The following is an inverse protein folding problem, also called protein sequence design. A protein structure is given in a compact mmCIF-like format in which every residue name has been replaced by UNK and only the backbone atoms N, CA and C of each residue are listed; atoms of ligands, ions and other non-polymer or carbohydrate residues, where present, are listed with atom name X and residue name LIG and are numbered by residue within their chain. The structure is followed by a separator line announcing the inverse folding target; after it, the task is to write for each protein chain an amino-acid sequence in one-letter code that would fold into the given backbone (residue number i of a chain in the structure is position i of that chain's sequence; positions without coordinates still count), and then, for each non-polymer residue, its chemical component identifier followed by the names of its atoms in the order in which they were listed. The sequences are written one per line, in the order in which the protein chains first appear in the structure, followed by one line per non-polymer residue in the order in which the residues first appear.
data_IF_243853014491
#
_entry.id   IF_243853014491
#
_cell.length_a   1.000
_cell.length_b   1.000
_cell.length_c   1.000
_cell.angle_alpha   90.00
_cell.angle_beta   90.00
_cell.angle_gamma   90.00
#
_symmetry.space_group_name_H-M   'P 1'
#
loop_
_entity.id
_entity.type
_entity.pdbx_description
1 polymer ?
#
# COMPACT_ATOMS: atom_id res chain seq x y z
N UNK A 1 -27.28 70.48 -48.79
CA UNK A 1 -25.79 69.65 -48.49
C UNK A 1 -26.43 68.50 -47.32
N UNK A 2 -27.70 68.53 -47.03
CA UNK A 2 -27.86 66.81 -46.13
C UNK A 2 -27.70 65.62 -46.61
N UNK A 3 -27.50 65.77 -47.42
CA UNK A 3 -27.56 63.72 -48.11
C UNK A 3 -26.10 62.99 -48.06
N UNK A 4 -25.26 63.62 -47.67
CA UNK A 4 -23.41 63.14 -47.83
C UNK A 4 -23.87 63.22 -46.18
N UNK A 5 -24.23 64.12 -45.54
CA UNK A 5 -23.97 63.83 -43.61
C UNK A 5 -24.80 62.66 -43.12
N UNK A 6 -26.08 62.43 -44.16
CA UNK A 6 -26.65 61.46 -42.79
C UNK A 6 -26.19 60.00 -43.90
N UNK A 7 -25.48 59.82 -44.56
CA UNK A 7 -25.08 58.74 -45.34
C UNK A 7 -24.18 58.28 -44.45
N UNK A 8 -23.27 59.68 -43.99
CA UNK A 8 -21.61 59.02 -43.07
C UNK A 8 -22.17 58.86 -41.42
N UNK A 9 -23.53 59.47 -41.47
CA UNK A 9 -23.78 59.21 -39.86
C UNK A 9 -24.28 57.44 -39.75
N UNK A 10 -25.03 57.26 -40.72
CA UNK A 10 -25.11 56.00 -41.02
C UNK A 10 -24.39 54.59 -40.82
N UNK A 11 -22.90 55.32 -41.79
CA UNK A 11 -21.91 53.86 -41.80
C UNK A 11 -21.33 53.83 -40.55
N UNK A 12 -20.96 55.73 -39.75
CA UNK A 12 -20.16 55.15 -38.20
C UNK A 12 -21.09 54.59 -37.28
N UNK A 13 -22.83 54.50 -37.61
CA UNK A 13 -23.19 53.76 -36.95
C UNK A 13 -23.13 52.36 -37.11
N UNK A 14 -23.49 51.73 -38.16
CA UNK A 14 -23.15 50.47 -38.81
C UNK A 14 -21.77 50.20 -38.48
N UNK A 15 -20.44 50.72 -38.57
CA UNK A 15 -19.19 50.70 -38.08
C UNK A 15 -19.04 50.62 -36.56
N UNK A 16 -19.94 50.87 -35.83
CA UNK A 16 -19.85 50.39 -34.62
C UNK A 16 -20.69 49.63 -33.70
N UNK A 17 -21.59 49.44 -34.50
CA UNK A 17 -22.59 48.32 -34.61
C UNK A 17 -21.22 47.09 -34.75
N UNK A 18 -21.09 46.76 -35.62
CA UNK A 18 -19.96 45.54 -36.06
C UNK A 18 -19.20 45.90 -35.47
N UNK A 19 -18.34 46.50 -34.79
CA UNK A 19 -17.34 46.69 -34.01
C UNK A 19 -17.62 46.20 -32.33
N UNK A 20 -19.02 46.06 -32.35
CA UNK A 20 -19.65 45.80 -30.41
C UNK A 20 -19.96 44.73 -30.66
N UNK A 21 -20.42 44.11 -32.29
CA UNK A 21 -20.71 42.76 -32.57
C UNK A 21 -19.43 41.74 -32.39
N UNK A 22 -18.73 42.41 -33.03
CA UNK A 22 -17.18 41.50 -32.80
C UNK A 22 -16.02 41.79 -31.73
N UNK A 23 -16.42 42.61 -30.58
CA UNK A 23 -15.73 42.72 -29.33
C UNK A 23 -17.00 41.64 -28.48
N UNK A 24 -18.10 41.83 -28.79
CA UNK A 24 -18.81 40.37 -28.22
C UNK A 24 -18.86 38.93 -28.40
N UNK A 25 -18.37 38.78 -29.95
CA UNK A 25 -18.11 37.50 -30.35
C UNK A 25 -16.58 37.09 -29.55
N UNK A 26 -15.73 38.02 -29.85
CA UNK A 26 -14.36 37.94 -29.49
C UNK A 26 -14.37 37.19 -28.07
N UNK A 27 -15.03 38.12 -27.03
CA UNK A 27 -15.35 38.03 -25.63
C UNK A 27 -15.71 36.85 -25.20
N UNK A 28 -16.93 36.02 -26.45
CA UNK A 28 -17.49 34.92 -25.97
C UNK A 28 -16.52 34.04 -26.67
N UNK A 29 -15.93 33.87 -27.59
CA UNK A 29 -15.02 33.25 -27.53
C UNK A 29 -13.42 32.90 -26.46
N UNK A 30 -13.34 33.84 -26.25
CA UNK A 30 -12.87 33.97 -24.49
C UNK A 30 -13.10 33.08 -23.67
N UNK A 31 -14.31 33.02 -23.32
CA UNK A 31 -15.11 32.57 -22.14
C UNK A 31 -15.42 31.23 -22.39
N UNK A 32 -15.75 30.94 -23.56
CA UNK A 32 -15.48 29.60 -24.14
C UNK A 32 -14.37 29.01 -23.94
N UNK A 33 -13.31 29.00 -24.50
CA UNK A 33 -11.62 28.63 -23.97
C UNK A 33 -11.69 28.55 -22.92
N UNK A 34 -12.00 29.73 -22.07
CA UNK A 34 -11.43 29.70 -20.60
C UNK A 34 -12.21 28.57 -19.87
N UNK A 35 -13.60 28.32 -19.96
CA UNK A 35 -14.59 27.62 -19.64
C UNK A 35 -14.07 26.11 -20.03
N UNK A 36 -13.49 25.74 -20.94
CA UNK A 36 -13.43 24.78 -21.73
C UNK A 36 -12.19 23.94 -20.82
N UNK A 37 -10.98 25.12 -20.29
CA UNK A 37 -9.99 24.29 -19.35
C UNK A 37 -10.10 24.44 -18.55
N UNK A 38 -11.22 25.52 -17.51
CA UNK A 38 -11.73 24.47 -16.29
C UNK A 38 -12.21 23.77 -16.43
N UNK A 39 -12.88 23.47 -16.79
CA UNK A 39 -14.25 21.97 -17.20
C UNK A 39 -12.92 20.69 -17.37
N UNK A 40 -11.94 21.00 -18.31
CA UNK A 40 -11.43 20.15 -18.64
C UNK A 40 -10.22 19.57 -17.28
N UNK A 41 -10.27 20.59 -16.54
CA UNK A 41 -9.05 20.56 -14.84
C UNK A 41 -9.60 20.26 -13.99
N UNK A 42 -10.86 20.33 -14.03
CA UNK A 42 -11.89 20.13 -12.84
C UNK A 42 -12.44 18.62 -13.15
N UNK A 43 -12.72 18.15 -14.79
CA UNK A 43 -12.97 16.81 -15.00
C UNK A 43 -12.14 15.64 -14.61
N UNK A 44 -10.42 16.24 -15.27
CA UNK A 44 -9.30 15.31 -14.73
C UNK A 44 -9.31 15.11 -13.53
N UNK A 45 -9.63 16.27 -12.72
CA UNK A 45 -9.02 16.08 -10.81
C UNK A 45 -10.42 15.51 -9.79
N UNK A 46 -11.50 15.37 -11.14
CA UNK A 46 -12.62 14.92 -10.26
C UNK A 46 -12.28 12.59 -10.58
N UNK A 47 -11.47 12.56 -12.39
CA UNK A 47 -11.11 11.34 -12.54
C UNK A 47 -10.22 10.65 -11.56
N UNK A 48 -9.15 11.80 -11.50
CA UNK A 48 -8.22 11.41 -10.21
C UNK A 48 -8.38 11.38 -8.75
N UNK A 49 -9.59 11.82 -8.50
CA UNK A 49 -10.16 11.75 -6.82
C UNK A 49 -11.22 10.80 -7.21
N UNK A 50 -11.85 9.72 -8.02
CA UNK A 50 -12.65 8.82 -8.64
C UNK A 50 -11.37 7.18 -8.06
N UNK A 51 -10.74 8.00 -8.93
CA UNK A 51 -9.37 6.37 -9.12
C UNK A 51 -8.17 6.90 -7.56
N UNK A 52 -8.11 7.68 -6.89
CA UNK A 52 -7.40 7.94 -5.58
C UNK A 52 -8.06 7.14 -4.30
N UNK A 53 -7.37 5.39 -4.28
CA UNK A 53 -7.09 4.87 -3.25
C UNK A 53 -7.48 5.22 -2.17
N UNK A 54 -8.25 5.56 -1.02
CA UNK A 54 -8.39 5.84 -0.37
C UNK A 54 -7.17 5.57 0.97
N UNK A 55 -6.43 5.19 0.73
CA UNK A 55 -5.29 4.91 1.58
C UNK A 55 -4.34 6.06 1.94
N UNK A 56 -4.76 5.76 4.11
CA UNK A 56 -3.81 7.17 4.37
C UNK A 56 -2.39 6.79 4.56
N UNK A 57 -1.95 7.95 4.64
CA UNK A 57 0.04 8.27 4.21
C UNK A 57 0.34 6.92 5.25
N UNK A 58 1.15 6.35 4.23
CA UNK A 58 1.84 5.06 4.97
C UNK A 58 1.01 3.76 4.73
N UNK A 59 -0.32 3.93 4.66
CA UNK A 59 -1.01 2.31 4.07
C UNK A 59 0.11 1.66 3.12
N UNK A 60 -0.13 0.01 3.39
CA UNK A 60 0.23 -0.78 1.98
C UNK A 60 -0.68 -0.39 1.12
N UNK A 61 0.18 -1.02 -0.40
CA UNK A 61 -0.86 -0.90 -1.33
C UNK A 61 -1.74 -1.76 -1.22
N UNK A 62 -2.63 -1.20 -2.11
CA UNK A 62 -4.37 -2.42 -1.97
C UNK A 62 -4.47 -2.74 -0.76
N UNK A 63 -4.16 -1.99 0.50
CA UNK A 63 -4.70 -2.44 1.77
C UNK A 63 -6.39 -1.73 1.67
N UNK A 64 -7.32 -1.97 2.25
CA UNK A 64 -8.68 -1.61 3.00
C UNK A 64 -8.27 -0.25 4.09
N UNK A 65 -9.28 0.39 4.07
CA UNK A 65 -9.66 1.14 5.40
C UNK A 65 -8.94 0.78 6.79
N UNK A 66 -8.43 1.64 7.39
CA UNK A 66 -7.33 1.12 8.65
C UNK A 66 -9.15 0.99 9.82
N UNK A 67 -8.83 0.12 10.28
CA UNK A 67 -9.71 -0.83 11.04
C UNK A 67 -11.14 -1.57 10.27
N UNK A 68 -11.01 -1.61 9.37
CA UNK A 68 -11.75 -2.53 8.34
C UNK A 68 -11.64 -4.31 8.90
N UNK A 69 -10.51 -4.44 9.27
CA UNK A 69 -10.29 -6.03 9.93
C UNK A 69 -9.70 -5.83 10.92
N UNK A 70 -9.75 -7.31 11.82
CA UNK A 70 -8.63 -6.98 12.62
C UNK A 70 -8.47 -8.53 12.99
N UNK A 71 -7.03 -9.35 12.86
CA UNK A 71 -6.62 -10.56 12.86
C UNK A 71 -5.38 -10.72 13.93
N UNK A 72 -5.36 -12.00 14.60
CA UNK A 72 -4.31 -12.10 15.13
C UNK A 72 -3.65 -13.64 14.85
N UNK A 73 -2.57 -13.56 14.22
CA UNK A 73 -1.53 -14.27 13.78
C UNK A 73 -0.15 -14.76 14.59
N UNK A 74 -0.05 -15.88 15.06
CA UNK A 74 0.97 -16.46 15.30
C UNK A 74 2.28 -16.82 14.16
N UNK A 75 3.42 -16.35 14.43
CA UNK A 75 4.47 -16.68 13.48
C UNK A 75 5.79 -17.18 14.66
N UNK A 76 6.41 -17.83 14.34
CA UNK A 76 7.92 -18.51 14.61
C UNK A 76 9.10 -17.99 13.57
N UNK A 77 9.92 -17.97 13.72
CA UNK A 77 10.97 -17.72 12.94
C UNK A 77 12.51 -17.98 13.65
N UNK A 78 12.77 -19.31 12.79
CA UNK A 78 14.17 -19.63 13.54
C UNK A 78 14.92 -19.88 12.62
N UNK A 79 16.13 -19.84 12.99
CA UNK A 79 17.35 -19.55 12.28
C UNK A 79 18.67 -20.34 13.03
N UNK A 80 19.38 -21.48 12.38
CA UNK A 80 19.69 -22.12 12.65
C UNK A 80 19.29 -22.62 14.22
N UNK A 81 18.07 -22.95 14.55
CA UNK A 81 17.60 -23.33 15.75
C UNK A 81 17.32 -22.01 16.54
N UNK A 82 17.82 -21.19 16.68
CA UNK A 82 17.37 -20.24 17.36
C UNK A 82 16.21 -19.51 17.11
N UNK A 83 15.72 -18.95 17.63
CA UNK A 83 14.08 -18.15 17.67
C UNK A 83 14.64 -16.43 17.16
N UNK A 84 14.38 -16.30 16.77
CA UNK A 84 14.18 -14.53 16.06
C UNK A 84 13.38 -13.50 17.07
N UNK A 85 14.01 -13.17 18.01
CA UNK A 85 13.39 -12.13 18.50
C UNK A 85 12.59 -10.79 18.78
N UNK A 86 11.50 -11.10 18.18
CA UNK A 86 10.13 -9.70 17.65
C UNK A 86 9.82 -9.12 18.84
N UNK A 87 10.21 -9.56 20.14
CA UNK A 87 9.55 -8.98 21.73
C UNK A 87 10.72 -7.52 21.51
N UNK A 88 11.63 -7.48 20.95
CA UNK A 88 12.59 -6.01 21.09
C UNK A 88 11.84 -4.45 20.35
N UNK A 89 12.51 -4.07 21.08
CA UNK A 89 11.47 -2.36 20.96
C UNK A 89 11.80 -1.73 19.39
N UNK A 90 12.80 -2.75 18.65
CA UNK A 90 13.26 -2.54 17.33
C UNK A 90 11.90 -2.89 16.42
N UNK A 91 11.15 -4.03 17.43
CA UNK A 91 10.40 -4.81 16.30
C UNK A 91 8.59 -4.35 16.49
N UNK A 92 8.89 -3.57 17.48
CA UNK A 92 7.65 -3.22 18.26
C UNK A 92 6.75 -1.83 17.19
N UNK A 93 5.41 -2.13 16.78
CA UNK A 93 4.66 -1.15 16.34
C UNK A 93 5.43 -0.41 15.79
N UNK A 94 5.91 -0.46 14.25
CA UNK A 94 6.10 0.24 13.32
C UNK A 94 5.15 0.43 12.52
N UNK A 95 4.22 -0.18 12.44
CA UNK A 95 3.19 0.75 11.25
C UNK A 95 2.00 0.03 12.13
N UNK A 96 0.63 0.69 11.69
CA UNK A 96 -0.63 0.71 12.25
C UNK A 96 -1.38 -0.48 11.81
N UNK A 97 -0.54 -0.77 10.34
CA UNK A 97 -1.76 -1.83 9.77
C UNK A 97 -1.21 -3.33 9.97
N UNK A 98 -0.22 -3.53 10.35
CA UNK A 98 0.29 -4.92 10.73
C UNK A 98 1.85 -4.47 12.03
N UNK A 99 1.62 -5.10 12.65
CA UNK A 99 2.47 -5.07 14.41
C UNK A 99 3.13 -6.07 14.95
N UNK A 100 3.61 -6.03 15.26
CA UNK A 100 3.90 -6.83 16.82
C UNK A 100 3.42 -5.80 18.19
N UNK A 101 3.03 -5.94 19.33
CA UNK A 101 3.06 -5.00 20.36
C UNK A 101 3.28 -5.76 21.81
N UNK A 102 3.01 -4.69 22.85
CA UNK A 102 3.05 -5.20 23.96
C UNK A 102 4.46 -6.11 24.46
N UNK A 103 5.38 -6.00 23.76
CA UNK A 103 6.99 -6.93 24.16
C UNK A 103 6.07 -8.42 23.57
N UNK A 104 5.07 -8.23 23.22
CA UNK A 104 5.22 -10.24 22.39
C UNK A 104 5.57 -9.93 21.00
N UNK A 105 6.67 -10.83 21.19
CA UNK A 105 7.74 -11.07 19.56
C UNK A 105 6.67 -12.38 19.20
N UNK A 106 5.77 -12.93 19.62
CA UNK A 106 4.76 -14.23 18.96
C UNK A 106 3.60 -13.83 18.09
N UNK A 107 2.77 -12.88 18.34
CA UNK A 107 1.61 -12.30 18.13
C UNK A 107 1.52 -11.46 16.88
N UNK A 108 1.50 -11.46 15.98
CA UNK A 108 1.46 -10.15 14.73
C UNK A 108 -0.20 -9.86 14.77
N UNK A 109 -0.42 -8.57 15.00
CA UNK A 109 -2.02 -7.73 14.45
C UNK A 109 -1.74 -7.11 13.30
N UNK A 110 -2.99 -7.68 12.92
CA UNK A 110 -3.18 -6.86 11.85
C UNK A 110 -4.57 -6.18 11.77
N UNK A 111 -5.01 -4.76 10.90
CA UNK A 111 -5.82 -4.09 11.56
C UNK A 111 -6.19 -3.42 9.99
N UNK A 112 -6.10 -4.30 9.14
CA UNK A 112 -7.09 -4.27 7.67
C UNK A 112 -6.73 -5.23 6.65
N UNK A 113 -7.78 -5.06 5.78
CA UNK A 113 -7.64 -5.96 4.50
C UNK A 113 -6.34 -5.68 3.96
N UNK A 114 -6.01 -6.16 2.55
CA UNK A 114 -4.88 -6.33 1.80
C UNK A 114 -3.37 -6.18 2.29
N UNK A 115 -3.25 -6.26 3.70
CA UNK A 115 -2.15 -6.30 4.28
C UNK A 115 -0.99 -7.25 4.32
N UNK A 116 -0.45 -7.52 3.64
CA UNK A 116 0.76 -8.47 3.18
C UNK A 116 2.10 -8.84 4.28
N UNK A 117 2.64 -9.95 4.40
CA UNK A 117 3.66 -10.13 5.41
C UNK A 117 5.11 -9.68 4.65
N UNK A 118 4.92 -9.43 3.44
CA UNK A 118 6.19 -8.46 2.84
C UNK A 118 6.07 -6.91 3.53
N UNK A 119 4.54 -6.49 3.31
CA UNK A 119 4.75 -4.98 3.82
C UNK A 119 5.31 -5.07 6.06
N UNK A 120 4.75 -6.10 6.42
CA UNK A 120 5.31 -6.17 7.49
C UNK A 120 6.74 -6.34 7.78
N UNK A 121 7.46 -6.90 7.04
CA UNK A 121 9.00 -7.58 7.04
C UNK A 121 9.49 -6.25 6.58
N UNK A 122 9.33 -5.48 5.76
CA UNK A 122 9.37 -4.18 4.83
C UNK A 122 9.82 -3.24 5.87
N UNK A 123 8.40 -3.17 6.96
CA UNK A 123 8.43 -2.07 7.95
C UNK A 123 9.42 -2.66 9.67
N UNK A 124 9.93 -3.82 9.33
CA UNK A 124 10.72 -3.78 10.53
C UNK A 124 12.20 -3.88 9.58
N UNK A 125 12.38 -3.62 8.36
CA UNK A 125 13.67 -3.66 7.92
C UNK A 125 14.35 -4.73 7.81
N UNK A 126 13.68 -5.72 7.75
CA UNK A 126 14.04 -7.21 7.27
C UNK A 126 13.58 -7.67 5.87
N UNK A 127 14.08 -7.66 4.91
CA UNK A 127 13.95 -8.88 3.28
C UNK A 127 13.88 -9.35 4.08
N UNK A 128 12.42 -10.24 3.01
CA UNK A 128 12.57 -11.70 2.55
C UNK A 128 12.21 -11.89 1.38
N UNK A 129 12.66 -13.17 0.77
CA UNK A 129 12.01 -13.30 -0.28
C UNK A 129 12.08 -14.69 -0.38
N UNK A 130 11.65 -15.64 -1.54
CA UNK A 130 11.34 -16.90 -1.48
C UNK A 130 13.07 -18.05 -1.20
N UNK A 131 14.23 -17.16 -1.27
CA UNK A 131 15.47 -17.65 -1.21
C UNK A 131 16.26 -17.17 0.05
N UNK A 132 15.91 -15.89 0.50
CA UNK A 132 16.45 -15.36 1.54
C UNK A 132 15.95 -14.56 2.83
N UNK A 133 16.73 -14.83 3.62
CA UNK A 133 15.97 -13.73 4.70
C UNK A 133 17.08 -12.75 5.23
N UNK A 134 16.92 -11.55 5.00
CA UNK A 134 18.15 -10.51 5.03
C UNK A 134 17.31 -9.71 6.46
N UNK A 135 19.01 -9.66 7.38
CA UNK A 135 18.81 -8.65 8.35
C UNK A 135 18.93 -7.43 8.33
N UNK A 136 18.52 -6.53 9.35
CA UNK A 136 19.01 -5.07 9.30
C UNK A 136 20.78 -4.82 8.91
N UNK A 137 21.37 -5.57 9.86
CA UNK A 137 22.77 -5.82 10.07
C UNK A 137 23.66 -6.00 8.61
N UNK A 138 22.58 -6.64 7.77
CA UNK A 138 23.33 -7.08 6.66
C UNK A 138 23.67 -8.90 6.58
N UNK A 139 23.23 -9.45 7.72
CA UNK A 139 23.46 -10.95 7.38
C UNK A 139 22.47 -11.61 6.40
N UNK A 140 22.86 -11.72 5.90
CA UNK A 140 21.76 -13.19 4.98
C UNK A 140 22.01 -14.89 5.23
N UNK A 141 20.78 -15.49 5.40
CA UNK A 141 20.85 -16.29 5.31
C UNK A 141 19.87 -16.93 4.30
N UNK A 142 20.53 -17.43 3.13
CA UNK A 142 19.95 -18.10 2.10
C UNK A 142 20.05 -18.97 1.53
N UNK A 143 19.16 -19.68 1.02
CA UNK A 143 18.88 -21.48 0.25
C UNK A 143 20.36 -21.81 -0.48
N UNK A 144 20.93 -22.71 0.54
CA UNK A 144 22.38 -23.49 -0.40
C UNK A 144 22.26 -25.07 -0.33
N UNK A 145 22.95 -25.22 -0.86
CA UNK A 145 22.92 -26.88 -0.97
C UNK A 145 22.91 -27.46 0.62
N UNK A 146 23.33 -27.04 1.82
CA UNK A 146 23.83 -27.06 2.59
C UNK A 146 22.44 -26.28 4.22
N UNK A 147 21.96 -25.99 3.31
CA UNK A 147 20.60 -25.19 4.23
C UNK A 147 20.15 -24.13 3.55
N UNK A 148 18.35 -24.80 3.89
CA UNK A 148 16.83 -24.26 3.20
C UNK A 148 16.73 -23.07 4.28
N UNK A 149 16.08 -22.37 3.26
CA UNK A 149 14.81 -21.43 3.75
C UNK A 149 13.36 -22.35 3.30
N UNK A 150 12.57 -22.35 4.46
CA UNK A 150 11.07 -22.87 4.50
C UNK A 150 10.10 -22.50 4.91
N UNK A 151 8.98 -22.36 4.29
CA UNK A 151 7.99 -21.70 5.02
C UNK A 151 6.73 -22.35 5.08
N UNK A 152 6.21 -22.28 6.30
CA UNK A 152 5.15 -23.11 6.22
C UNK A 152 3.82 -22.33 7.00
N UNK A 153 2.62 -22.18 6.34
CA UNK A 153 1.30 -21.88 6.92
C UNK A 153 0.54 -22.55 7.13
N UNK A 154 -0.10 -22.32 8.38
CA UNK A 154 -0.90 -23.53 9.21
C UNK A 154 -0.54 -25.28 9.06
N UNK A 155 0.51 -25.78 9.03
CA UNK A 155 1.26 -26.51 8.78
C UNK A 155 1.42 -27.41 7.48
N UNK A 156 1.39 -26.14 5.91
CA UNK A 156 1.44 -26.53 5.17
C UNK A 156 2.60 -25.97 4.37
N UNK A 157 3.76 -26.88 3.89
CA UNK A 157 4.71 -25.94 3.07
C UNK A 157 4.16 -25.81 2.33
N UNK A 158 4.79 -23.86 2.06
CA UNK A 158 4.78 -23.17 0.84
C UNK A 158 6.11 -22.53 0.59
N UNK A 159 6.17 -22.10 -0.94
CA UNK A 159 7.39 -21.83 -1.83
C UNK A 159 7.63 -20.13 -1.18
N UNK A 160 6.41 -19.37 -0.71
CA UNK A 160 6.39 -17.87 -0.92
C UNK A 160 5.66 -17.37 0.21
N UNK A 161 5.90 -16.90 1.15
CA UNK A 161 5.36 -16.04 2.24
C UNK A 161 4.78 -14.46 1.93
N UNK A 162 5.40 -13.67 1.31
CA UNK A 162 5.52 -12.00 0.95
C UNK A 162 4.21 -11.68 0.32
N UNK A 163 3.60 -12.08 -0.21
CA UNK A 163 2.37 -11.73 -0.83
C UNK A 163 1.37 -12.37 0.08
N UNK A 164 1.52 -13.08 0.68
CA UNK A 164 0.43 -13.69 1.63
C UNK A 164 -0.46 -12.81 2.59
N UNK A 165 -1.45 -12.51 2.56
CA UNK A 165 -2.69 -11.71 3.63
C UNK A 165 -3.12 -12.44 4.63
N UNK A 166 -2.13 -12.55 5.82
CA UNK A 166 -2.39 -13.24 6.76
C UNK A 166 -3.84 -13.03 7.44
N UNK A 167 -4.13 -13.96 7.93
CA UNK A 167 -6.24 -14.06 8.78
C UNK A 167 -5.68 -14.59 9.76
N UNK A 168 -6.88 -14.45 10.50
CA UNK A 168 -7.30 -14.46 12.02
C UNK A 168 -6.74 -15.88 12.44
N UNK A 169 -6.18 -16.01 13.13
CA UNK A 169 -5.70 -17.55 13.65
C UNK A 169 -4.56 -18.46 13.31
N UNK A 170 -3.99 -17.80 11.80
CA UNK A 170 -2.92 -17.82 11.56
C UNK A 170 -1.68 -18.69 12.35
N UNK A 171 -1.27 -19.93 11.89
CA UNK A 171 0.31 -20.07 12.27
C UNK A 171 1.26 -20.46 11.28
N UNK A 172 2.17 -19.10 11.22
CA UNK A 172 3.59 -19.28 10.29
C UNK A 172 4.55 -19.28 10.71
N UNK A 173 5.06 -20.62 10.28
CA UNK A 173 6.32 -21.03 10.72
C UNK A 173 7.65 -20.70 9.49
N UNK A 174 8.49 -19.90 9.76
CA UNK A 174 9.79 -19.66 9.07
C UNK A 174 11.04 -20.66 9.38
N UNK A 175 11.63 -21.09 8.91
CA UNK A 175 12.75 -22.21 9.00
C UNK A 175 13.64 -21.89 8.13
N UNK A 176 15.00 -21.54 8.93
CA UNK A 176 16.37 -21.11 8.30
C UNK A 176 16.85 -22.25 8.63
N UNK A 177 17.67 -23.52 8.07
CA UNK A 177 18.82 -24.34 8.18
C UNK A 177 18.78 -25.37 7.92
N UNK A 178 19.17 -26.65 8.25
CA UNK A 178 19.52 -28.24 7.57
C UNK A 178 17.89 -29.05 8.92
N UNK A 179 17.42 -28.32 9.08
CA UNK A 179 16.29 -29.26 10.05
C UNK A 179 15.55 -30.19 9.50
N UNK A 180 15.74 -31.66 10.02
CA UNK A 180 15.33 -33.12 9.99
C UNK A 180 13.72 -32.65 9.67
N UNK A 181 12.83 -33.79 9.02
CA UNK A 181 11.80 -33.84 9.01
C UNK A 181 10.98 -33.62 10.80
N UNK A 182 11.75 -34.50 11.24
CA UNK A 182 10.96 -34.55 12.31
C UNK A 182 11.28 -33.09 13.35
N UNK A 183 12.32 -31.97 13.69
CA UNK A 183 13.02 -31.18 14.06
C UNK A 183 11.47 -30.55 13.24
N UNK A 184 11.91 -30.28 11.69
CA UNK A 184 10.32 -29.36 11.21
C UNK A 184 8.61 -29.80 11.82
N UNK A 185 8.91 -30.99 12.15
CA UNK A 185 7.49 -31.21 12.87
C UNK A 185 6.92 -30.88 14.11
N UNK A 186 8.39 -31.42 14.60
CA UNK A 186 8.76 -30.32 16.30
C UNK A 186 8.22 -29.07 15.84
N UNK A 187 8.69 -27.70 15.72
CA UNK A 187 8.39 -26.71 14.76
C UNK A 187 7.00 -26.42 14.62
N UNK A 188 6.51 -27.25 13.77
CA UNK A 188 5.18 -26.80 13.58
C UNK A 188 4.18 -26.99 14.89
N UNK A 189 4.37 -28.06 15.56
CA UNK A 189 3.83 -28.27 16.67
C UNK A 189 4.20 -27.17 18.19
N UNK A 190 5.17 -26.85 17.83
CA UNK A 190 5.65 -25.08 18.62
C UNK A 190 4.50 -24.12 18.04
N UNK A 191 4.90 -24.07 17.33
CA UNK A 191 3.72 -22.18 16.47
C UNK A 191 2.55 -22.86 16.47
N UNK A 192 2.05 -24.39 16.19
CA UNK A 192 0.62 -24.82 16.75
C UNK A 192 -0.31 -24.43 17.79
N UNK A 193 0.57 -25.04 18.39
CA UNK A 193 0.41 -24.47 20.90
C UNK A 193 0.63 -23.14 20.86
N UNK A 194 1.43 -22.37 20.38
CA UNK A 194 1.71 -20.96 20.71
C UNK A 194 0.59 -20.22 20.96
N UNK A 195 0.31 -19.17 21.63
CA UNK A 195 -0.75 -18.70 22.76
C UNK A 195 -0.85 -17.53 21.36
N UNK A 196 -2.00 -17.33 21.03
CA UNK A 196 -2.56 -15.78 20.23
C UNK A 196 -2.74 -14.77 21.55
N UNK A 197 -2.05 -13.59 21.19
CA UNK A 197 -2.65 -12.70 22.35
C UNK A 197 -3.46 -11.73 21.41
N UNK A 198 -4.74 -11.92 21.77
CA UNK A 198 -5.83 -10.71 21.08
C UNK A 198 -5.90 -9.23 21.46
N UNK A 199 -4.97 -8.61 22.34
CA UNK A 199 -5.14 -7.39 23.13
C UNK A 199 -5.41 -6.35 22.41
#
# INVERSE_FOLDING_TARGET
MGRKEKKERVEKRDNFAAKRSNEKRRNLLVTIAVLSVIISIVGYAVLEFVNMNSAAPGSPDNAGVLGSEHSHVAMLVKVFGDTFDFSLPAYQIKTSWIHFEAGDGTTIHKHATGVTLEYLFDSLKLKLDDQCFIFQDGRQFCTTDDYTLKFYINGEKVNDIRNYEPMDKDRILIAYGGETPEEIQDLLLEVANQKIIEN
#
